data_IF_835717977009
#
_entry.id   IF_835717977009
#
_cell.length_a   1.000
_cell.length_b   1.000
_cell.length_c   1.000
_cell.angle_alpha   90.00
_cell.angle_beta   90.00
_cell.angle_gamma   90.00
#
_symmetry.space_group_name_H-M   'P 1'
#
loop_
_entity.id
_entity.type
_entity.pdbx_description
1 polymer ?
#
# COMPACT_ATOMS: atom_id res chain seq x y z
N UNK A 1 -4.73 7.71 -3.83
CA UNK A 1 -5.06 6.36 -3.14
C UNK A 1 -6.49 6.73 -2.40
N UNK A 2 -7.22 6.09 -2.34
CA UNK A 2 -8.39 6.44 -2.32
C UNK A 2 -8.93 5.58 -0.54
N UNK A 3 -9.20 6.28 0.98
CA UNK A 3 -9.51 5.48 1.81
C UNK A 3 -11.29 5.65 1.87
N UNK A 4 -11.55 4.87 2.24
CA UNK A 4 -12.99 4.43 2.64
C UNK A 4 -13.28 4.33 3.57
N UNK A 5 -14.60 5.00 4.59
CA UNK A 5 -14.84 4.24 6.18
C UNK A 5 -14.97 2.63 5.98
N UNK A 6 -15.13 1.93 5.09
CA UNK A 6 -15.84 0.72 5.13
C UNK A 6 -15.28 -0.06 4.24
N UNK A 7 -14.47 -1.06 4.27
CA UNK A 7 -13.94 -2.24 2.35
C UNK A 7 -14.67 -3.20 2.20
N UNK A 8 -14.60 -3.49 0.94
CA UNK A 8 -16.33 -4.29 0.17
C UNK A 8 -15.97 -5.64 0.99
N UNK A 9 -16.94 -6.22 1.38
CA UNK A 9 -16.97 -7.46 2.03
C UNK A 9 -16.22 -8.60 1.78
N UNK A 10 -14.95 -8.80 0.66
CA UNK A 10 -13.81 -9.61 0.44
C UNK A 10 -12.61 -8.86 0.20
N UNK A 11 -11.99 -8.84 1.83
CA UNK A 11 -10.75 -8.21 1.85
C UNK A 11 -9.89 -9.09 2.28
N UNK A 12 -8.73 -9.19 1.83
CA UNK A 12 -7.63 -10.01 2.06
C UNK A 12 -6.84 -9.13 3.40
N UNK A 13 -6.75 -9.44 4.65
CA UNK A 13 -6.30 -8.80 5.82
C UNK A 13 -7.39 -7.50 5.87
N UNK A 14 -8.23 -7.07 5.11
CA UNK A 14 -9.02 -5.66 5.81
C UNK A 14 -8.64 -4.82 4.23
N UNK A 15 -7.54 -5.03 3.40
CA UNK A 15 -7.24 -4.27 2.56
C UNK A 15 -7.63 -5.22 0.54
N UNK A 16 -8.59 -4.16 -0.01
CA UNK A 16 -8.92 -4.65 -1.33
C UNK A 16 -8.18 -4.11 -2.63
N UNK A 17 -7.88 -4.99 -3.39
CA UNK A 17 -7.45 -4.11 -4.90
C UNK A 17 -9.21 -3.53 -5.85
N UNK A 18 -8.70 -2.59 -5.81
CA UNK A 18 -9.96 -1.72 -6.92
C UNK A 18 -10.10 -2.87 -7.99
N UNK A 19 -11.27 -2.18 -8.68
CA UNK A 19 -11.17 -3.16 -9.70
C UNK A 19 -10.55 -2.37 -11.45
N UNK A 20 -9.78 -3.20 -11.55
CA UNK A 20 -9.08 -3.08 -12.54
C UNK A 20 -7.83 -2.43 -12.44
N UNK A 21 -6.75 -2.20 -13.34
CA UNK A 21 -5.90 -1.42 -13.57
C UNK A 21 -5.96 -0.09 -14.56
N UNK A 22 -5.84 1.40 -13.85
CA UNK A 22 -6.54 2.39 -15.57
C UNK A 22 -4.43 2.17 -15.93
N UNK A 23 -4.48 2.50 -17.35
CA UNK A 23 -3.48 2.70 -17.94
C UNK A 23 -3.13 4.32 -18.52
N UNK A 24 -2.36 4.94 -18.16
CA UNK A 24 -1.65 6.14 -18.25
C UNK A 24 -0.61 6.00 -18.73
N UNK A 25 -1.48 6.45 -20.56
CA UNK A 25 -1.44 6.40 -21.58
C UNK A 25 0.08 7.87 -22.11
N UNK A 26 0.26 8.61 -21.35
CA UNK A 26 1.16 9.52 -21.61
C UNK A 26 2.54 8.86 -21.12
N UNK A 27 2.54 8.20 -20.20
CA UNK A 27 3.67 7.51 -19.26
C UNK A 27 4.18 6.12 -19.47
N UNK A 28 3.01 5.57 -20.25
CA UNK A 28 2.80 3.95 -20.73
C UNK A 28 3.25 3.26 -19.58
N UNK A 29 2.34 3.66 -18.39
CA UNK A 29 2.10 2.92 -16.62
C UNK A 29 0.74 2.52 -16.47
N UNK A 30 0.55 1.33 -16.21
CA UNK A 30 -0.25 1.09 -15.47
C UNK A 30 -0.54 1.39 -14.03
N UNK A 31 -1.07 1.89 -13.63
CA UNK A 31 -2.08 2.51 -12.06
C UNK A 31 -3.35 1.32 -11.86
N UNK A 32 -2.35 0.37 -10.58
CA UNK A 32 -3.29 -0.44 -9.27
C UNK A 32 -3.51 0.55 -8.05
N UNK A 33 -5.10 0.49 -8.17
CA UNK A 33 -5.82 1.22 -6.88
C UNK A 33 -5.84 0.32 -5.88
N UNK A 34 -5.60 0.47 -4.91
CA UNK A 34 -5.66 -0.19 -3.28
C UNK A 34 -6.45 0.61 -2.66
N UNK A 35 -7.76 -0.02 -2.17
CA UNK A 35 -8.77 0.35 -0.73
C UNK A 35 -8.14 0.35 0.75
N UNK A 36 -7.73 0.96 1.30
CA UNK A 36 -7.18 1.00 2.73
C UNK A 36 -8.38 1.48 3.44
N UNK A 37 -8.70 1.05 4.62
CA UNK A 37 -9.37 1.52 5.49
C UNK A 37 -8.80 2.78 6.57
N UNK A 38 -9.37 3.70 6.39
CA UNK A 38 -8.73 5.20 6.87
C UNK A 38 -8.41 4.49 8.90
N UNK A 39 -9.30 3.75 9.09
CA UNK A 39 -9.30 4.01 10.70
C UNK A 39 -8.64 2.89 10.89
N UNK A 40 -7.40 1.72 10.20
CA UNK A 40 -6.52 1.42 10.99
C UNK A 40 -5.31 2.15 11.26
N UNK A 41 -5.00 3.44 10.46
CA UNK A 41 -4.27 3.88 10.86
C UNK A 41 -4.65 5.34 11.83
N UNK A 42 -5.74 5.63 11.79
CA UNK A 42 -6.19 6.90 12.94
C UNK A 42 -6.11 6.05 14.29
N UNK A 43 -6.95 4.77 14.24
CA UNK A 43 -6.99 4.09 15.55
C UNK A 43 -5.63 3.40 16.27
N UNK A 44 -4.49 3.24 15.57
CA UNK A 44 -3.25 2.64 15.82
C UNK A 44 -2.33 3.84 16.81
N UNK A 45 -1.81 3.09 17.84
CA UNK A 45 -0.51 4.00 18.89
C UNK A 45 0.43 4.39 17.94
N UNK A 46 0.58 3.36 16.95
CA UNK A 46 1.99 4.24 15.88
C UNK A 46 1.40 4.34 14.75
N UNK A 47 0.74 5.07 14.31
CA UNK A 47 0.43 5.63 12.76
C UNK A 47 0.99 5.37 11.75
N UNK A 48 2.40 5.82 12.33
CA UNK A 48 3.24 6.02 11.18
C UNK A 48 4.07 4.23 10.68
N UNK A 49 4.22 3.50 11.41
CA UNK A 49 4.67 2.15 11.56
C UNK A 49 3.19 1.53 10.86
N UNK A 50 2.07 1.76 11.24
CA UNK A 50 0.87 1.00 10.89
C UNK A 50 0.80 1.14 9.33
N UNK A 51 1.16 2.88 9.19
CA UNK A 51 0.85 3.43 7.30
C UNK A 51 1.62 2.26 6.78
N UNK A 52 3.40 1.78 7.04
CA UNK A 52 4.27 1.34 6.81
C UNK A 52 3.55 0.14 6.35
N UNK A 53 2.92 -0.96 7.45
CA UNK A 53 2.80 -2.22 7.55
C UNK A 53 1.40 -2.43 6.34
N UNK A 54 0.84 -1.29 6.37
CA UNK A 54 -0.34 -1.67 5.63
C UNK A 54 -0.14 -1.47 3.92
N UNK A 55 1.00 -0.32 3.75
CA UNK A 55 1.66 -0.14 2.36
C UNK A 55 2.37 -1.51 2.12
N UNK A 56 3.17 -2.23 2.52
CA UNK A 56 3.37 -2.99 2.56
C UNK A 56 2.42 -4.49 2.56
N UNK A 57 1.64 -4.45 3.29
CA UNK A 57 0.35 -5.34 3.11
C UNK A 57 -0.25 -5.30 1.53
N UNK A 58 -0.66 -3.76 1.15
CA UNK A 58 -0.83 -3.88 -0.31
C UNK A 58 0.20 -4.25 -1.06
N UNK A 59 1.07 -4.30 -1.22
CA UNK A 59 2.18 -4.38 -1.94
C UNK A 59 1.98 -5.71 -2.13
N UNK A 60 1.91 -6.66 -1.11
CA UNK A 60 2.13 -8.54 -0.87
C UNK A 60 0.45 -8.73 -1.54
N UNK A 61 -0.64 -8.19 -1.39
CA UNK A 61 -2.10 -8.31 -1.72
C UNK A 61 -1.94 -7.82 -3.57
N UNK A 62 -1.35 -7.32 -4.06
CA UNK A 62 -0.87 -6.66 -6.11
C UNK A 62 -0.41 -7.50 -6.03
N UNK A 63 0.93 -7.90 -5.52
CA UNK A 63 1.94 -9.12 -5.85
C UNK A 63 1.33 -10.44 -6.72
N UNK A 64 0.68 -11.34 -5.24
CA UNK A 64 0.11 -12.50 -5.29
C UNK A 64 -0.29 -12.53 -6.23
N UNK A 65 -1.75 -11.31 -6.00
CA UNK A 65 -2.78 -11.75 -7.04
C UNK A 65 -2.44 -11.45 -8.71
N UNK A 66 -1.44 -10.67 -8.95
CA UNK A 66 -0.87 -10.04 -10.33
C UNK A 66 -0.36 -11.49 -10.56
N UNK A 67 0.73 -11.77 -9.77
CA UNK A 67 2.12 -11.73 -10.41
C UNK A 67 1.97 -13.95 -9.80
N UNK A 68 0.56 -14.99 -10.28
CA UNK A 68 0.38 -16.16 -9.84
C UNK A 68 1.81 -17.12 -9.65
N UNK A 69 2.91 -16.64 -9.94
CA UNK A 69 4.55 -17.36 -9.76
C UNK A 69 4.96 -16.70 -8.24
N UNK A 70 4.85 -15.24 -8.05
CA UNK A 70 5.41 -15.28 -6.48
C UNK A 70 4.61 -15.63 -5.59
N UNK A 71 4.97 -16.59 -4.48
CA UNK A 71 4.39 -17.26 -3.72
C UNK A 71 4.58 -16.16 -2.32
N UNK A 72 3.11 -15.87 -1.69
CA UNK A 72 3.26 -15.03 -0.32
C UNK A 72 4.56 -15.17 0.77
N UNK A 73 4.84 -16.62 1.08
CA UNK A 73 6.45 -16.71 2.03
C UNK A 73 7.35 -15.79 1.15
N UNK A 74 7.30 -15.69 -0.04
CA UNK A 74 8.37 -15.28 -0.52
C UNK A 74 8.17 -13.57 -0.55
N UNK A 75 7.67 -13.16 -0.38
CA UNK A 75 6.99 -11.55 0.18
C UNK A 75 7.22 -11.10 1.52
N UNK A 76 6.63 -12.45 2.12
CA UNK A 76 6.86 -12.31 3.87
C UNK A 76 8.81 -13.12 4.14
N UNK A 77 9.75 -13.41 3.44
CA UNK A 77 10.66 -13.01 3.76
C UNK A 77 11.60 -11.50 3.07
N UNK A 78 11.29 -10.99 2.13
CA UNK A 78 11.56 -9.26 1.57
C UNK A 78 11.61 -9.00 2.76
N UNK A 79 10.34 -8.89 3.24
CA UNK A 79 9.59 -8.13 4.60
C UNK A 79 10.89 -8.18 6.19
N UNK A 80 11.26 -9.11 6.27
CA UNK A 80 12.25 -9.03 7.24
C UNK A 80 13.73 -8.35 6.70
N UNK A 81 13.87 -8.65 5.50
CA UNK A 81 15.31 -7.52 5.11
C UNK A 81 15.09 -6.02 5.42
N UNK A 82 13.52 -5.76 5.67
CA UNK A 82 13.52 -4.18 5.27
C UNK A 82 13.61 -3.22 6.59
N UNK A 83 14.64 -2.69 6.20
CA UNK A 83 14.92 -1.61 7.22
C UNK A 83 13.71 -0.50 7.73
N UNK A 84 13.41 -1.04 8.84
CA UNK A 84 12.42 -0.52 9.27
C UNK A 84 12.66 0.93 10.23
N UNK A 85 13.59 1.00 10.75
CA UNK A 85 14.42 2.31 11.57
C UNK A 85 14.74 3.55 10.26
N UNK A 86 15.26 2.72 8.55
CA UNK A 86 15.32 4.13 7.55
C UNK A 86 14.24 4.62 7.54
N UNK A 87 13.01 3.44 7.47
CA UNK A 87 12.14 4.26 7.09
C UNK A 87 11.29 4.95 8.06
N UNK A 88 11.13 4.72 9.15
CA UNK A 88 11.12 5.39 10.51
C UNK A 88 11.65 6.84 10.42
N UNK A 89 12.64 7.18 9.85
CA UNK A 89 13.65 7.81 10.08
C UNK A 89 13.12 9.08 9.05
N UNK A 90 12.64 8.56 7.70
CA UNK A 90 12.55 9.47 6.62
C UNK A 90 11.23 10.63 7.25
N UNK A 91 11.21 11.93 6.11
CA UNK A 91 10.34 12.82 6.76
C UNK A 91 9.08 12.37 6.60
N UNK A 92 7.92 12.38 7.08
CA UNK A 92 6.50 11.77 7.00
C UNK A 92 5.95 13.04 7.68
N UNK A 93 4.57 13.91 6.46
CA UNK A 93 4.87 13.22 5.50
C UNK A 93 5.88 13.66 4.30
N UNK A 94 6.12 13.12 3.59
CA UNK A 94 6.73 13.48 2.39
C UNK A 94 7.37 15.44 1.98
N UNK A 95 8.08 15.88 2.13
CA UNK A 95 7.60 16.98 1.31
C UNK A 95 6.68 17.75 -0.02
N UNK A 96 6.44 18.63 -0.06
CA UNK A 96 5.04 18.96 -1.21
C UNK A 96 5.63 18.68 -2.27
N UNK A 97 7.00 19.40 -2.42
CA UNK A 97 7.24 19.13 -4.00
C UNK A 97 7.81 17.80 -4.26
N UNK A 98 7.73 16.34 -3.12
CA UNK A 98 7.84 15.51 -3.70
C UNK A 98 6.47 14.68 -3.68
N UNK A 99 5.33 15.52 -2.91
CA UNK A 99 4.22 14.77 -3.31
C UNK A 99 3.77 14.92 -5.02
N UNK A 100 3.92 13.88 -5.57
CA UNK A 100 2.77 13.35 -6.64
C UNK A 100 1.76 14.07 -6.84
N UNK A 101 0.88 14.43 -5.31
CA UNK A 101 -0.59 14.02 -5.26
C UNK A 101 -1.20 15.31 -4.90
N UNK A 102 -0.01 16.54 -4.66
CA UNK A 102 -0.75 17.76 -4.39
C UNK A 102 -0.14 18.85 -5.90
N UNK A 103 -1.08 19.32 -7.10
CA UNK A 103 -0.78 20.81 -7.70
C UNK A 103 -1.09 21.34 -7.01
#
# INVERSE_FOLDING_TARGET
>A
MHFAEKGPGTLFEDIALANGSTTVASESVKIYECIIPFDFIRDSEEPQLETIELMYRAIKLFVTSTYKKVKPEFIDALWREVDLNYLLSLPYPAPIEEQKYYD
#
